data_IF_959142438833
#
_entry.id   IF_959142438833
#
_cell.length_a   1.000
_cell.length_b   1.000
_cell.length_c   1.000
_cell.angle_alpha   90.00
_cell.angle_beta   90.00
_cell.angle_gamma   90.00
#
_symmetry.space_group_name_H-M   'P 1'
#
loop_
_entity.id
_entity.type
_entity.pdbx_description
1 polymer ?
#
# COMPACT_ATOMS: atom_id res chain seq x y z
N UNK A 1 20.21 1.29 18.37
CA UNK A 1 20.24 2.06 17.03
C UNK A 1 19.12 1.38 16.38
N UNK A 2 18.86 2.09 15.08
CA UNK A 2 18.09 1.12 13.77
C UNK A 2 18.64 0.68 13.45
N UNK A 3 18.03 -1.08 13.31
CA UNK A 3 18.22 -1.82 12.59
C UNK A 3 19.93 -2.88 13.10
N UNK A 4 19.64 -3.52 14.46
CA UNK A 4 20.27 -4.65 14.82
C UNK A 4 19.74 -5.88 14.63
N UNK A 5 18.28 -5.73 14.90
CA UNK A 5 17.25 -6.45 15.34
C UNK A 5 16.01 -7.18 13.99
N UNK A 6 15.99 -6.06 13.25
CA UNK A 6 14.53 -6.24 12.50
C UNK A 6 14.87 -7.28 10.95
N UNK A 7 13.90 -8.11 11.12
CA UNK A 7 14.17 -9.06 9.84
C UNK A 7 12.66 -8.60 8.81
N UNK A 8 13.01 -8.51 7.36
CA UNK A 8 11.95 -8.14 6.30
C UNK A 8 10.77 -9.12 6.40
N UNK A 9 9.76 -8.71 6.24
CA UNK A 9 8.37 -9.17 6.46
C UNK A 9 8.73 -10.02 5.22
N UNK A 10 8.54 -11.47 4.80
CA UNK A 10 8.71 -12.43 3.85
C UNK A 10 7.50 -13.28 3.13
N UNK A 11 6.34 -12.72 2.90
CA UNK A 11 4.62 -13.52 2.27
C UNK A 11 5.23 -14.58 1.88
N UNK A 12 4.43 -15.47 2.06
CA UNK A 12 4.69 -16.98 1.39
C UNK A 12 3.18 -16.72 0.56
N UNK A 13 3.15 -16.87 -0.56
CA UNK A 13 2.01 -16.58 -1.71
C UNK A 13 1.38 -17.81 -0.91
N UNK A 14 -0.09 -16.91 -0.78
CA UNK A 14 -1.28 -17.80 -0.35
C UNK A 14 -1.89 -18.59 -1.63
N UNK A 15 -1.97 -20.13 -1.68
CA UNK A 15 -2.59 -20.49 -2.94
C UNK A 15 -3.74 -20.16 -3.34
N UNK A 16 -3.50 -19.55 -5.14
CA UNK A 16 -4.73 -19.05 -5.71
C UNK A 16 -5.68 -20.58 -5.87
N UNK A 17 -7.48 -19.88 -5.53
CA UNK A 17 -8.33 -20.78 -5.95
C UNK A 17 -8.07 -20.84 -7.37
N UNK A 18 -8.00 -21.85 -8.08
CA UNK A 18 -8.26 -22.16 -9.73
C UNK A 18 -9.28 -22.32 -9.89
N UNK A 19 -9.29 -21.58 -10.98
CA UNK A 19 -11.24 -21.52 -11.89
C UNK A 19 -10.99 -23.29 -11.90
N UNK A 20 -12.32 -23.60 -11.25
CA UNK A 20 -13.18 -24.74 -11.80
C UNK A 20 -14.10 -24.40 -12.59
N UNK A 21 -13.59 -25.61 -14.02
CA UNK A 21 -14.71 -25.19 -15.08
C UNK A 21 -15.99 -26.07 -14.69
N UNK A 22 -17.01 -24.81 -13.91
CA UNK A 22 -18.59 -25.56 -14.20
C UNK A 22 -18.91 -25.03 -15.18
N UNK A 23 -19.60 -25.42 -16.48
CA UNK A 23 -20.36 -25.50 -17.32
C UNK A 23 -21.53 -25.45 -16.95
N UNK A 24 -22.28 -24.29 -17.65
CA UNK A 24 -23.99 -24.39 -17.29
C UNK A 24 -24.68 -23.74 -16.02
N UNK A 25 -24.75 -22.58 -16.06
CA UNK A 25 -25.78 -21.29 -15.00
C UNK A 25 -25.72 -20.00 -16.09
N UNK A 26 -27.26 -19.73 -16.23
CA UNK A 26 -27.74 -19.00 -17.37
C UNK A 26 -27.65 -17.46 -16.95
N UNK A 27 -26.87 -16.60 -17.57
CA UNK A 27 -27.60 -15.13 -17.90
C UNK A 27 -26.99 -14.55 -16.49
N UNK A 28 -26.46 -14.15 -15.58
CA UNK A 28 -25.89 -12.94 -14.76
C UNK A 28 -24.23 -12.73 -15.07
N UNK A 29 -24.86 -11.38 -15.75
CA UNK A 29 -22.87 -10.74 -15.77
C UNK A 29 -22.17 -11.16 -14.79
N UNK A 30 -21.47 -12.48 -14.50
CA UNK A 30 -20.73 -12.65 -13.73
C UNK A 30 -19.23 -11.86 -14.16
N UNK A 31 -19.33 -11.05 -13.22
CA UNK A 31 -18.18 -10.26 -13.41
C UNK A 31 -16.58 -10.95 -12.18
N UNK A 32 -15.56 -11.98 -12.70
CA UNK A 32 -14.60 -12.27 -11.54
C UNK A 32 -13.86 -11.39 -11.19
N UNK A 33 -13.65 -10.97 -9.67
CA UNK A 33 -12.93 -10.01 -8.89
C UNK A 33 -13.42 -8.88 -9.06
N UNK A 34 -12.59 -7.96 -8.22
CA UNK A 34 -12.58 -6.53 -7.88
C UNK A 34 -12.39 -5.88 -8.83
N UNK A 35 -12.53 -4.82 -9.61
CA UNK A 35 -12.56 -3.51 -10.21
C UNK A 35 -11.72 -1.98 -10.05
N UNK A 36 -11.69 -1.23 -10.72
CA UNK A 36 -12.15 -0.63 -11.05
C UNK A 36 -13.36 0.25 -10.71
N UNK A 37 -14.05 -0.11 -11.55
CA UNK A 37 -15.41 -0.08 -11.83
C UNK A 37 -16.04 -0.24 -10.94
N UNK A 38 -15.82 -1.50 -9.93
CA UNK A 38 -17.05 -2.20 -8.74
C UNK A 38 -16.81 -1.56 -7.74
N UNK A 39 -15.82 -1.06 -7.76
CA UNK A 39 -15.27 -0.24 -6.41
C UNK A 39 -15.55 1.10 -6.39
N UNK A 40 -15.93 1.82 -7.57
CA UNK A 40 -16.82 3.44 -7.56
C UNK A 40 -17.75 2.79 -7.93
N UNK A 41 -18.32 1.84 -8.18
CA UNK A 41 -20.06 1.79 -8.25
C UNK A 41 -20.55 1.53 -6.81
N UNK A 42 -19.54 0.47 -6.01
CA UNK A 42 -19.74 0.27 -4.55
C UNK A 42 -20.22 1.36 -3.85
N UNK A 43 -19.12 2.09 -3.65
CA UNK A 43 -18.72 3.50 -3.21
C UNK A 43 -19.35 4.86 -3.66
N UNK A 44 -20.35 4.81 -4.75
CA UNK A 44 -21.06 5.55 -5.13
C UNK A 44 -20.08 6.88 -5.81
N UNK A 45 -19.43 6.50 -6.37
CA UNK A 45 -18.67 7.62 -7.45
C UNK A 45 -18.82 7.88 -8.75
N UNK A 46 -19.44 8.85 -9.24
CA UNK A 46 -19.51 8.65 -10.53
C UNK A 46 -18.39 8.78 -11.51
N UNK A 47 -18.55 9.21 -12.89
CA UNK A 47 -17.79 10.02 -13.65
C UNK A 47 -16.76 10.93 -13.44
N UNK A 48 -17.58 11.90 -12.75
CA UNK A 48 -17.25 13.35 -12.43
C UNK A 48 -16.17 13.11 -11.20
N UNK A 49 -16.17 12.05 -10.62
CA UNK A 49 -15.55 12.30 -9.16
C UNK A 49 -14.47 11.77 -9.24
N UNK A 50 -13.43 12.75 -9.82
CA UNK A 50 -12.25 12.73 -10.32
C UNK A 50 -11.55 14.53 -9.66
N UNK A 51 -10.33 14.07 -9.87
CA UNK A 51 -9.11 15.43 -9.41
C UNK A 51 -9.31 16.46 -10.57
N UNK A 52 -10.10 17.61 -10.10
CA UNK A 52 -9.53 18.99 -10.66
C UNK A 52 -8.30 19.68 -10.10
N UNK A 53 -8.36 20.13 -9.18
CA UNK A 53 -7.24 20.92 -8.45
C UNK A 53 -5.79 20.05 -8.86
N UNK A 54 -4.88 21.42 -9.75
CA UNK A 54 -3.48 20.62 -9.72
C UNK A 54 -2.41 20.61 -8.55
N UNK A 55 -2.48 21.63 -7.62
CA UNK A 55 -1.79 21.57 -6.33
C UNK A 55 -2.60 20.15 -5.47
N UNK A 56 -3.52 19.22 -5.25
CA UNK A 56 -3.65 18.12 -4.77
C UNK A 56 -2.73 17.17 -5.22
N UNK A 57 -2.35 16.34 -4.30
CA UNK A 57 -1.79 14.78 -4.75
C UNK A 57 -1.83 13.96 -3.38
N UNK A 58 -1.38 12.97 -4.03
CA UNK A 58 -1.47 11.74 -3.35
C UNK A 58 -0.33 10.65 -3.59
N UNK A 59 -0.33 9.85 -2.27
CA UNK A 59 1.21 8.81 -2.61
C UNK A 59 0.71 7.46 -2.02
N UNK A 60 1.18 6.30 -2.45
CA UNK A 60 1.23 4.96 -1.99
C UNK A 60 3.09 4.92 -1.43
N UNK A 61 3.27 4.16 -0.72
CA UNK A 61 4.52 3.42 -0.19
C UNK A 61 4.76 2.07 -0.08
N UNK A 62 5.66 1.70 -0.85
CA UNK A 62 6.30 0.54 -0.80
C UNK A 62 7.48 0.04 -0.09
N UNK A 63 7.42 -1.06 0.68
CA UNK A 63 8.36 -1.76 1.56
C UNK A 63 9.71 -2.53 1.51
N UNK A 64 8.93 -3.12 0.21
CA UNK A 64 9.45 -4.57 0.05
C UNK A 64 10.30 -4.49 -1.50
N UNK A 65 11.61 -5.28 -1.91
CA UNK A 65 12.00 -5.53 -2.46
C UNK A 65 11.02 -5.52 -4.36
N UNK A 66 10.09 -5.60 -3.93
CA UNK A 66 8.97 -5.38 -5.09
C UNK A 66 9.11 -3.94 -5.94
N UNK A 67 8.43 -3.74 -7.02
CA UNK A 67 8.51 -2.39 -8.08
C UNK A 67 7.17 -2.29 -8.64
N UNK A 68 6.87 -1.14 -8.79
CA UNK A 68 5.67 -1.04 -10.03
C UNK A 68 6.21 -0.56 -11.15
N UNK A 69 5.67 -1.37 -12.28
CA UNK A 69 6.27 -0.57 -13.78
C UNK A 69 5.37 0.08 -14.17
N UNK A 70 5.80 1.01 -14.89
CA UNK A 70 4.89 2.21 -15.45
C UNK A 70 4.05 1.77 -16.65
N UNK A 71 4.94 0.64 -17.10
CA UNK A 71 3.92 0.29 -18.33
C UNK A 71 2.77 -0.91 -17.91
N UNK A 72 3.04 -1.54 -16.71
CA UNK A 72 1.63 -1.96 -16.21
C UNK A 72 0.55 -1.29 -15.67
N UNK A 73 1.36 0.08 -15.26
CA UNK A 73 -0.01 0.88 -14.35
C UNK A 73 -0.44 1.18 -15.85
N UNK A 74 -0.14 1.19 -16.86
CA UNK A 74 -0.65 2.18 -18.08
C UNK A 74 -1.83 1.27 -19.23
N UNK A 75 -1.13 0.02 -18.84
CA UNK A 75 -2.15 -1.11 -19.54
C UNK A 75 -3.25 -1.20 -18.45
N UNK A 76 -3.30 -1.39 -17.18
CA UNK A 76 -3.90 -1.14 -16.05
C UNK A 76 -5.58 -0.52 -16.60
N UNK A 77 -4.40 0.89 -16.93
CA UNK A 77 -5.55 1.49 -17.13
C UNK A 77 -6.31 1.84 -18.36
N UNK A 78 -5.83 1.22 -18.98
CA UNK A 78 -6.14 0.98 -20.50
C UNK A 78 -7.77 0.23 -20.29
N UNK A 79 -7.30 -1.10 -19.36
CA UNK A 79 -8.02 -1.83 -19.27
C UNK A 79 -9.60 -1.52 -18.15
N UNK A 80 -8.68 -0.93 -17.44
CA UNK A 80 -9.79 -0.89 -16.14
C UNK A 80 -10.75 0.66 -15.91
N UNK A 81 -9.69 1.67 -16.85
CA UNK A 81 -10.12 3.45 -16.40
C UNK A 81 -10.96 3.72 -17.17
N UNK A 82 -11.52 3.50 -18.02
CA UNK A 82 -12.25 3.71 -19.55
C UNK A 82 -13.88 4.53 -19.14
N UNK A 83 -13.85 4.37 -17.89
CA UNK A 83 -15.80 4.89 -17.18
C UNK A 83 -15.39 6.21 -16.41
N UNK A 84 -14.19 6.52 -16.10
CA UNK A 84 -14.04 7.58 -15.71
C UNK A 84 -12.39 8.02 -16.99
N UNK A 85 -12.21 9.79 -15.78
CA UNK A 85 -11.25 10.52 -16.33
C UNK A 85 -9.94 10.22 -15.41
N UNK A 86 -9.04 9.61 -15.72
CA UNK A 86 -7.04 9.00 -15.05
C UNK A 86 -6.40 9.63 -15.75
N UNK A 87 -5.12 9.06 -15.07
CA UNK A 87 -3.76 9.31 -15.34
C UNK A 87 -3.48 7.78 -15.68
N UNK A 88 -2.45 8.02 -16.96
CA UNK A 88 -1.73 6.52 -16.78
C UNK A 88 -0.42 6.79 -16.16
N UNK A 89 0.19 7.66 -15.93
CA UNK A 89 1.61 8.12 -15.28
C UNK A 89 1.44 8.54 -13.49
N UNK A 90 2.36 7.91 -13.01
CA UNK A 90 2.68 8.23 -11.86
C UNK A 90 3.57 9.64 -11.96
N UNK A 91 3.22 10.40 -10.82
CA UNK A 91 3.90 11.99 -11.29
C UNK A 91 5.25 12.23 -10.66
N UNK A 92 5.53 11.39 -9.89
CA UNK A 92 6.94 11.40 -8.91
C UNK A 92 7.19 9.84 -8.38
N UNK A 93 8.26 9.39 -8.94
CA UNK A 93 9.23 8.35 -7.95
C UNK A 93 10.13 8.55 -6.95
N UNK A 94 9.94 8.78 -5.62
CA UNK A 94 10.97 8.97 -4.17
C UNK A 94 11.75 7.87 -4.14
N UNK A 95 13.00 8.12 -4.08
CA UNK A 95 13.81 6.69 -3.57
C UNK A 95 14.60 5.60 -4.92
N UNK A 96 14.76 4.36 -5.20
CA UNK A 96 15.06 3.80 -6.08
C UNK A 96 14.52 2.50 -6.49
N UNK A 97 13.34 3.00 -8.00
CA UNK A 97 13.42 1.73 -8.27
C UNK A 97 14.54 0.69 -8.67
N UNK A 98 14.70 -0.59 -8.50
CA UNK A 98 15.54 -1.69 -9.02
C UNK A 98 14.78 -2.25 -10.18
N UNK A 99 15.75 -2.35 -11.17
CA UNK A 99 15.00 -3.37 -12.48
C UNK A 99 14.20 -4.42 -12.12
N UNK A 100 14.22 -5.10 -11.05
CA UNK A 100 13.21 -6.25 -10.58
C UNK A 100 12.11 -6.56 -11.26
N UNK A 101 11.42 -7.67 -10.56
CA UNK A 101 10.25 -8.24 -11.58
C UNK A 101 9.32 -7.23 -10.66
N UNK A 102 8.16 -6.64 -11.68
CA UNK A 102 6.81 -6.09 -10.76
C UNK A 102 6.46 -7.03 -9.95
N UNK A 103 6.31 -6.25 -8.66
CA UNK A 103 5.18 -7.00 -7.74
C UNK A 103 4.06 -6.80 -7.60
N UNK A 104 3.43 -8.13 -6.98
CA UNK A 104 1.93 -8.22 -6.78
C UNK A 104 1.52 -6.51 -6.06
N UNK A 105 2.07 -6.63 -5.06
CA UNK A 105 1.84 -5.77 -3.92
C UNK A 105 2.54 -4.00 -4.64
N UNK A 106 3.17 -3.92 -5.35
CA UNK A 106 3.33 -2.97 -5.42
C UNK A 106 2.31 -2.11 -7.01
N UNK A 107 2.35 -3.16 -7.46
CA UNK A 107 1.04 -2.75 -8.53
C UNK A 107 -0.17 -2.49 -7.77
N UNK A 108 -0.73 -3.72 -7.14
CA UNK A 108 -1.81 -3.16 -6.57
C UNK A 108 -2.22 -1.89 -6.21
N UNK A 109 -0.84 -1.28 -4.58
CA UNK A 109 -1.20 -0.16 -4.26
C UNK A 109 -1.56 1.29 -5.62
N UNK A 110 -0.29 1.11 -6.34
CA UNK A 110 -0.45 2.48 -7.21
C UNK A 110 -1.64 2.44 -8.13
N UNK A 111 -1.81 1.28 -8.79
CA UNK A 111 -3.18 0.98 -9.69
C UNK A 111 -4.79 1.74 -9.15
N UNK A 112 -4.93 0.89 -7.67
CA UNK A 112 -6.02 1.41 -7.07
C UNK A 112 -5.87 2.36 -6.40
N UNK A 113 -5.24 3.44 -5.83
CA UNK A 113 -5.34 4.40 -5.36
C UNK A 113 -5.06 5.29 -6.54
N UNK A 114 -4.79 5.40 -7.75
CA UNK A 114 -5.01 5.99 -9.04
C UNK A 114 -6.27 5.81 -9.45
N UNK A 115 -6.97 4.51 -9.22
CA UNK A 115 -8.58 4.29 -9.62
C UNK A 115 -9.54 4.99 -8.95
N UNK A 116 -9.28 5.00 -7.20
CA UNK A 116 -10.71 5.54 -6.45
C UNK A 116 -9.83 6.64 -6.29
N UNK A 117 -8.56 7.39 -6.16
CA UNK A 117 -8.33 8.75 -6.45
C UNK A 117 -7.87 9.54 -8.12
N UNK A 118 -8.98 8.94 -9.29
CA UNK A 118 -8.39 9.47 -10.07
C UNK A 118 -8.27 10.81 -10.41
N UNK A 119 -7.44 10.49 -11.52
CA UNK A 119 -7.05 12.42 -11.98
C UNK A 119 -6.21 12.79 -10.98
N UNK A 120 -5.52 12.13 -9.90
CA UNK A 120 -5.02 13.18 -9.03
C UNK A 120 -3.59 12.64 -8.95
N UNK A 121 -2.63 13.98 -9.26
CA UNK A 121 -0.99 13.55 -9.38
C UNK A 121 -0.81 12.91 -7.85
N UNK A 122 -0.14 11.64 -8.56
CA UNK A 122 0.21 10.73 -7.60
C UNK A 122 1.65 9.94 -7.70
N UNK A 123 2.23 10.11 -6.73
CA UNK A 123 3.84 9.85 -5.81
C UNK A 123 3.81 8.44 -5.51
N UNK A 124 5.01 7.75 -5.78
CA UNK A 124 5.34 6.33 -5.66
C UNK A 124 6.63 6.42 -4.75
N UNK A 125 7.01 6.19 -3.04
CA UNK A 125 7.87 5.88 -2.20
C UNK A 125 8.34 4.45 -2.22
N UNK A 126 9.34 3.99 -3.18
CA UNK A 126 9.62 2.95 -3.31
C UNK A 126 11.56 2.99 -2.59
N UNK A 127 11.39 2.85 -1.18
CA UNK A 127 12.47 2.56 -0.67
C UNK A 127 12.93 1.23 -0.67
N UNK A 128 13.04 0.70 -1.59
CA UNK A 128 14.06 -0.68 -2.06
C UNK A 128 15.00 -1.36 -1.04
N UNK A 129 15.64 -2.27 -0.77
CA UNK A 129 16.99 -2.61 -0.61
C UNK A 129 16.78 -2.58 1.05
N UNK A 130 18.28 -3.41 1.83
CA UNK A 130 18.13 -3.14 3.06
C UNK A 130 19.13 -2.89 2.92
N UNK A 131 19.82 -1.73 4.38
CA UNK A 131 20.60 -1.12 4.82
C UNK A 131 21.06 -1.57 5.87
N UNK A 132 21.92 -3.01 5.97
CA UNK A 132 22.04 -3.59 7.35
C UNK A 132 20.97 -4.30 7.94
N UNK A 133 20.24 -5.08 7.24
CA UNK A 133 19.14 -6.00 7.55
C UNK A 133 17.93 -4.88 7.77
N UNK A 134 17.82 -3.54 7.91
CA UNK A 134 16.63 -2.96 8.15
C UNK A 134 15.67 -2.63 6.84
N UNK A 135 14.40 -2.97 7.13
CA UNK A 135 13.48 -2.97 6.69
C UNK A 135 13.25 -0.62 6.54
N UNK A 136 13.28 -0.25 5.57
CA UNK A 136 13.07 1.22 5.05
C UNK A 136 11.96 1.67 5.49
N UNK A 137 11.44 1.52 6.33
CA UNK A 137 9.90 1.94 7.20
C UNK A 137 10.55 3.35 8.16
N UNK A 138 10.94 3.14 9.00
CA UNK A 138 11.53 4.77 9.33
C UNK A 138 12.45 5.52 8.70
N UNK A 139 13.24 4.93 7.91
CA UNK A 139 13.80 6.13 6.76
C UNK A 139 13.04 6.79 6.35
N UNK A 140 11.30 6.25 5.47
CA UNK A 140 10.44 6.67 4.73
C UNK A 140 9.90 8.05 5.71
N UNK A 141 9.54 7.83 7.03
CA UNK A 141 9.30 8.46 7.72
C UNK A 141 10.04 9.99 8.05
N UNK A 142 11.42 9.55 8.01
CA UNK A 142 12.30 10.70 8.07
C UNK A 142 12.75 11.19 7.27
N UNK A 143 12.40 10.91 5.76
CA UNK A 143 12.31 11.59 4.40
C UNK A 143 11.01 12.37 4.69
N UNK A 144 9.96 11.87 4.83
CA UNK A 144 8.75 12.72 5.06
C UNK A 144 8.84 14.13 5.75
N UNK A 145 9.57 13.98 7.10
CA UNK A 145 9.57 15.01 8.09
C UNK A 145 11.15 15.95 7.22
N UNK A 146 11.91 15.59 5.96
CA UNK A 146 12.96 16.12 5.54
C UNK A 146 12.24 17.20 4.21
N UNK A 147 10.96 16.73 4.11
CA UNK A 147 10.47 17.37 2.90
C UNK A 147 9.84 18.25 3.17
N UNK A 148 9.72 19.59 2.46
CA UNK A 148 8.73 20.92 2.63
C UNK A 148 7.57 20.68 1.69
N UNK A 149 7.71 20.25 0.65
CA UNK A 149 5.99 19.73 -0.01
C UNK A 149 6.26 18.24 -0.17
N UNK A 150 4.81 17.40 0.41
CA UNK A 150 4.54 16.40 0.42
C UNK A 150 3.19 15.98 -0.45
N UNK A 151 2.87 15.12 -0.90
CA UNK A 151 1.36 14.47 -0.98
C UNK A 151 0.85 14.57 0.59
N UNK A 152 -0.69 15.12 -0.07
CA UNK A 152 -1.84 15.41 1.43
C UNK A 152 -1.96 13.54 1.93
N UNK A 153 -2.51 12.71 1.03
CA UNK A 153 -2.72 11.31 1.54
C UNK A 153 -1.47 10.26 1.06
N UNK A 154 -1.27 9.92 2.21
CA UNK A 154 -0.31 8.51 1.98
C UNK A 154 -1.06 7.17 2.26
N UNK A 155 -0.75 6.35 1.04
CA UNK A 155 -1.76 4.80 1.63
C UNK A 155 -0.48 3.94 1.71
N UNK A 156 -0.40 2.92 2.86
CA UNK A 156 0.58 2.20 3.16
C UNK A 156 0.58 0.57 3.02
N UNK A 157 0.97 -0.04 2.50
CA UNK A 157 0.70 -1.31 3.11
C UNK A 157 2.09 -2.05 3.64
N UNK A 158 1.98 -2.17 4.88
CA UNK A 158 3.07 -2.37 5.57
C UNK A 158 2.69 -2.79 7.33
N UNK A 159 3.50 -3.49 7.69
CA UNK A 159 3.02 -4.29 9.13
C UNK A 159 3.96 -5.35 9.94
N UNK A 160 4.82 -4.75 10.84
CA UNK A 160 5.00 -5.90 11.43
C UNK A 160 4.34 -6.34 12.32
N UNK A 161 4.53 -7.69 13.60
CA UNK A 161 4.21 -7.83 14.61
C UNK A 161 4.44 -6.89 15.64
N UNK A 162 3.11 -6.19 16.56
CA UNK A 162 3.80 -5.01 17.11
C UNK A 162 4.48 -6.04 18.47
N UNK A 163 4.93 -7.15 19.05
CA UNK A 163 5.33 -7.85 19.98
C UNK A 163 6.77 -7.95 19.72
N UNK A 164 6.88 -7.85 18.10
CA UNK A 164 8.49 -8.15 18.03
C UNK A 164 9.26 -6.81 17.93
N UNK A 165 8.72 -5.41 18.09
CA UNK A 165 9.60 -4.68 17.98
C UNK A 165 9.48 -3.84 19.77
N UNK A 166 10.88 -3.20 19.68
CA UNK A 166 11.21 -2.58 20.69
C UNK A 166 10.00 -1.27 21.11
N UNK A 167 9.54 -1.27 22.90
CA UNK A 167 9.06 0.32 22.84
C UNK A 167 9.62 1.18 22.24
N UNK A 168 11.20 1.76 22.59
CA UNK A 168 11.99 3.00 21.99
C UNK A 168 11.89 3.32 20.46
N UNK A 169 11.46 2.24 19.51
CA UNK A 169 10.89 1.92 18.03
C UNK A 169 10.41 2.70 17.69
N UNK A 170 8.90 1.92 18.75
CA UNK A 170 7.58 2.43 18.41
C UNK A 170 7.07 3.88 19.22
N UNK A 171 7.15 4.09 20.26
CA UNK A 171 7.54 5.59 20.18
C UNK A 171 7.99 6.40 19.32
N UNK A 172 9.50 5.99 18.88
CA UNK A 172 9.77 7.02 17.83
C UNK A 172 8.96 6.91 16.51
N UNK A 173 8.56 6.13 15.98
CA UNK A 173 7.73 6.00 14.96
C UNK A 173 6.25 6.60 15.19
N UNK A 174 5.75 6.60 16.03
CA UNK A 174 4.52 7.15 17.28
C UNK A 174 4.79 9.20 16.93
N UNK A 175 6.46 9.09 17.08
CA UNK A 175 6.31 10.19 17.08
C UNK A 175 6.84 11.11 15.55
N UNK A 176 7.18 10.15 14.82
CA UNK A 176 7.30 10.86 13.57
C UNK A 176 5.69 11.11 12.65
N UNK A 177 5.24 10.07 13.19
CA UNK A 177 3.29 9.82 13.01
C UNK A 177 2.67 11.51 13.22
N UNK A 178 2.93 11.38 14.63
CA UNK A 178 2.43 12.71 15.32
C UNK A 178 3.41 14.04 14.43
N UNK A 179 4.27 14.06 14.10
CA UNK A 179 4.87 15.13 13.43
C UNK A 179 4.03 15.30 11.69
N UNK A 180 3.44 14.22 10.88
CA UNK A 180 3.52 13.82 9.70
C UNK A 180 1.72 14.71 10.07
N UNK A 181 1.06 14.05 10.81
CA UNK A 181 -0.25 14.67 11.29
C UNK A 181 -0.06 16.34 11.65
N UNK A 182 0.85 16.61 12.72
CA UNK A 182 0.62 18.13 12.91
C UNK A 182 1.31 19.27 11.56
N UNK A 183 1.39 18.52 10.48
CA UNK A 183 1.44 18.92 9.27
C UNK A 183 0.70 18.74 8.14
N UNK A 184 -0.53 18.21 8.76
CA UNK A 184 -1.84 18.04 8.50
C UNK A 184 -2.02 17.16 6.88
N UNK A 185 -1.15 15.87 7.14
CA UNK A 185 -1.03 14.89 6.49
C UNK A 185 -1.89 14.03 6.41
N UNK A 186 -2.99 13.38 6.10
CA UNK A 186 -3.52 11.90 5.67
C UNK A 186 -2.36 10.90 5.86
N UNK A 187 -2.09 9.90 6.79
CA UNK A 187 -1.50 8.47 6.76
C UNK A 187 -2.87 7.49 6.92
N UNK A 188 -2.81 6.43 5.80
CA UNK A 188 -3.22 5.20 6.04
C UNK A 188 -2.61 3.86 6.10
N UNK A 189 -3.02 2.92 7.05
CA UNK A 189 -2.19 1.70 6.72
C UNK A 189 -3.24 0.70 6.74
N UNK A 190 -2.67 -0.15 6.49
CA UNK A 190 -3.89 -1.91 5.93
C UNK A 190 -3.45 -2.17 7.37
N UNK A 191 -4.43 -2.70 7.79
CA UNK A 191 -5.07 -2.99 9.66
C UNK A 191 -4.11 -4.32 9.36
N UNK A 192 -3.56 -5.43 8.41
CA UNK A 192 -2.98 -6.68 7.96
C UNK A 192 -4.64 -7.74 7.70
N UNK A 193 -3.03 -9.01 7.10
CA UNK A 193 -4.32 -10.38 6.82
C UNK A 193 -4.66 -11.35 7.44
N UNK A 194 -3.73 -11.06 8.84
CA UNK A 194 -4.33 -12.53 9.45
C UNK A 194 -4.72 -12.10 10.44
N UNK A 195 -5.89 -10.98 10.16
CA UNK A 195 -7.48 -11.04 11.70
C UNK A 195 -7.27 -10.54 12.60
N UNK A 196 -6.96 -11.44 13.99
CA UNK A 196 -6.60 -10.82 14.83
C UNK A 196 -5.59 -11.46 15.25
N UNK A 197 -5.12 -11.85 14.49
CA UNK A 197 -3.61 -12.37 14.73
C UNK A 197 -3.54 -13.69 15.72
N UNK A 198 -2.52 -13.96 15.57
CA UNK A 198 -2.42 -15.59 16.73
C UNK A 198 -0.75 -15.43 17.36
N UNK A 199 -1.20 -14.98 18.67
CA UNK A 199 0.66 -14.53 19.75
C UNK A 199 0.59 -16.49 20.11
N UNK A 200 1.34 -17.17 19.59
CA UNK A 200 1.73 -18.91 19.64
C UNK A 200 2.28 -18.99 21.11
N UNK A 201 1.44 -19.25 22.23
CA UNK A 201 2.40 -19.27 23.98
C UNK A 201 2.61 -20.69 24.07
N UNK A 202 3.73 -21.39 23.71
CA UNK A 202 4.07 -22.89 23.85
C UNK A 202 3.86 -23.29 25.04
N UNK A 203 3.39 -22.75 26.35
CA UNK A 203 2.39 -23.06 27.75
C UNK A 203 1.69 -22.51 28.12
N UNK A 204 0.92 -21.48 27.48
CA UNK A 204 -0.03 -20.81 27.61
C UNK A 204 -1.14 -20.89 26.72
N UNK A 205 -2.32 -19.82 26.68
CA UNK A 205 -3.62 -19.65 26.11
C UNK A 205 -2.36 -19.00 25.09
N UNK A 206 -2.94 -18.89 23.96
CA UNK A 206 -2.93 -18.29 22.73
C UNK A 206 -3.57 -17.14 23.27
N UNK A 207 -3.03 -15.49 22.41
CA UNK A 207 -3.79 -14.43 22.36
C UNK A 207 -3.78 -13.89 21.07
N UNK A 208 -4.61 -12.84 20.71
CA UNK A 208 -4.67 -11.89 19.44
C UNK A 208 -3.20 -11.22 19.16
N UNK A 209 -2.34 -10.99 18.45
CA UNK A 209 -1.42 -10.56 17.95
C UNK A 209 -1.72 -9.11 17.12
N UNK A 210 -1.57 -8.43 17.46
CA UNK A 210 -1.78 -6.71 16.75
C UNK A 210 -0.64 -6.63 15.86
N UNK A 211 -0.65 -5.76 15.14
CA UNK A 211 0.06 -5.29 14.12
C UNK A 211 0.42 -4.04 13.98
N UNK A 212 1.97 -3.44 13.99
CA UNK A 212 1.78 -1.95 13.67
C UNK A 212 2.69 -1.99 12.70
N UNK A 213 2.72 -0.40 12.25
CA UNK A 213 1.94 0.79 12.67
C UNK A 213 0.39 1.27 12.66
N UNK A 214 -0.27 -0.40 12.34
CA UNK A 214 -1.87 -0.28 12.58
C UNK A 214 -2.55 0.22 14.09
N UNK A 215 -1.90 0.16 14.84
CA UNK A 215 -1.91 0.31 16.38
C UNK A 215 -2.04 1.26 17.25
#
# INVERSE_FOLDING_TARGET
>A
VGGMHRFPTERQAVSRARARKDTQLARASFHLGVTPAILRQRYNMTGGDVGLLPNNSQACAQFLEQYFHQADLAEFMQIFGSGFAHRTQVDRVVGHQGHGKAGLEASLDVEYIMSTGANISTWVFSNAGRHESQEPFLAWLLLLSNMSALPWVHSVSYGDDEDSLSSAYMERVNTEFMKAAARGLTVLFASGDDGAGCRRVHSGNHTFRPSFPAS
#
